data_IF_902135566235
#
_entry.id   IF_902135566235
#
_cell.length_a   1.000
_cell.length_b   1.000
_cell.length_c   1.000
_cell.angle_alpha   90.00
_cell.angle_beta   90.00
_cell.angle_gamma   90.00
#
_symmetry.space_group_name_H-M   'P 1'
#
loop_
_entity.id
_entity.type
_entity.pdbx_description
1 polymer ?
#
# COMPACT_ATOMS: atom_id res chain seq x y z
N UNK A 1 11.29 -9.73 37.12
CA UNK A 1 10.33 -8.69 36.50
C UNK A 1 10.32 -8.63 34.94
N UNK A 2 8.49 -8.63 35.00
CA UNK A 2 8.31 -9.11 33.23
C UNK A 2 7.99 -7.54 33.24
N UNK A 3 8.67 -7.18 32.40
CA UNK A 3 8.92 -5.40 31.54
C UNK A 3 8.46 -5.72 30.32
N UNK A 4 7.21 -5.67 29.96
CA UNK A 4 6.20 -5.25 28.30
C UNK A 4 7.02 -4.92 27.42
N UNK A 5 7.73 -5.81 26.67
CA UNK A 5 8.20 -5.26 25.56
C UNK A 5 7.02 -5.53 24.33
N UNK A 6 5.78 -5.33 24.31
CA UNK A 6 4.60 -5.30 23.81
C UNK A 6 4.79 -3.78 22.34
N UNK A 7 5.59 -3.18 22.61
CA UNK A 7 5.97 -2.03 21.36
C UNK A 7 6.69 -1.91 20.56
N UNK A 8 7.43 -3.65 20.24
CA UNK A 8 8.14 -3.88 18.88
C UNK A 8 7.13 -4.56 18.07
N UNK A 9 6.62 -5.40 18.35
CA UNK A 9 5.32 -6.49 17.55
C UNK A 9 4.41 -5.95 16.65
N UNK A 10 4.14 -4.06 16.86
CA UNK A 10 2.89 -3.27 16.60
C UNK A 10 3.68 -3.05 15.40
N UNK A 11 4.45 -2.30 15.55
CA UNK A 11 5.67 -1.50 14.34
C UNK A 11 5.54 -2.63 12.76
N UNK A 12 6.47 -3.61 13.30
CA UNK A 12 6.47 -5.14 12.37
C UNK A 12 4.83 -5.67 11.49
N UNK A 13 4.25 -5.53 12.05
CA UNK A 13 2.66 -6.12 11.67
C UNK A 13 1.93 -4.83 10.13
N UNK A 14 2.64 -3.98 10.77
CA UNK A 14 2.03 -2.37 10.09
C UNK A 14 2.94 -2.04 8.93
N UNK A 15 4.44 -2.50 9.14
CA UNK A 15 5.50 -2.46 8.03
C UNK A 15 5.18 -3.10 6.74
N UNK A 16 4.63 -4.70 7.17
CA UNK A 16 4.38 -5.57 5.94
C UNK A 16 3.14 -4.95 5.02
N UNK A 17 1.88 -3.98 5.73
CA UNK A 17 1.16 -3.89 5.35
C UNK A 17 0.89 -3.06 3.83
N UNK A 18 2.36 -2.19 3.51
CA UNK A 18 2.40 -1.56 2.41
C UNK A 18 3.71 -1.23 1.61
N UNK A 19 3.41 -1.43 0.31
CA UNK A 19 4.47 -1.31 0.10
C UNK A 19 4.73 0.05 -0.92
N UNK A 20 5.99 0.81 -1.42
CA UNK A 20 6.25 1.65 -2.31
C UNK A 20 6.64 1.38 -3.38
N UNK A 21 5.95 1.67 -4.44
CA UNK A 21 6.46 1.34 -5.71
C UNK A 21 6.56 3.05 -6.52
N UNK A 22 7.34 3.01 -8.41
CA UNK A 22 6.76 4.22 -9.11
C UNK A 22 5.38 3.37 -9.84
N UNK A 23 4.76 4.62 -10.43
CA UNK A 23 3.75 4.49 -11.46
C UNK A 23 3.93 5.83 -12.39
N UNK A 24 3.60 5.62 -13.42
CA UNK A 24 3.55 6.37 -14.62
C UNK A 24 4.78 6.51 -15.17
N UNK A 25 5.35 7.80 -16.16
CA UNK A 25 6.32 7.73 -16.95
C UNK A 25 7.13 8.67 -16.31
N UNK A 26 6.60 9.52 -15.51
CA UNK A 26 8.02 10.09 -14.86
C UNK A 26 8.35 9.62 -13.41
N UNK A 27 8.07 8.20 -12.82
CA UNK A 27 8.60 7.69 -12.02
C UNK A 27 7.94 7.97 -10.47
N UNK A 28 6.65 8.38 -10.39
CA UNK A 28 5.93 9.19 -8.76
C UNK A 28 6.25 8.17 -8.25
N UNK A 29 6.00 7.92 -6.76
CA UNK A 29 6.15 7.26 -5.55
C UNK A 29 4.60 7.43 -5.27
N UNK A 30 4.61 6.00 -5.44
CA UNK A 30 3.17 5.28 -4.91
C UNK A 30 2.99 4.45 -3.98
N UNK A 31 2.26 4.45 -2.95
CA UNK A 31 2.19 3.85 -1.56
C UNK A 31 0.75 3.19 -2.04
N UNK A 32 1.13 1.61 -2.09
CA UNK A 32 -0.03 0.26 -2.95
C UNK A 32 -0.28 -0.26 -0.99
N UNK A 33 -1.52 -1.49 -0.73
CA UNK A 33 -1.43 -2.13 -0.10
C UNK A 33 -0.98 -3.18 -0.05
N UNK A 34 -0.48 -3.79 0.52
CA UNK A 34 0.57 -5.16 0.50
C UNK A 34 -0.75 -6.27 0.78
N UNK A 35 -1.16 -7.06 -0.98
CA UNK A 35 -2.24 -7.81 0.41
C UNK A 35 -1.41 -9.18 -0.45
N UNK A 36 -1.83 -10.27 0.48
CA UNK A 36 -1.07 -11.54 0.57
C UNK A 36 -1.51 -12.35 0.32
N UNK A 37 -3.06 -12.06 -0.33
CA UNK A 37 -4.40 -12.98 -0.62
C UNK A 37 -4.98 -12.88 -1.88
N UNK A 38 -4.41 -11.95 -2.81
CA UNK A 38 -4.75 -11.67 -4.23
C UNK A 38 -3.32 -10.92 -4.85
N UNK A 39 -3.29 -11.77 -6.27
CA UNK A 39 -2.26 -11.55 -6.98
C UNK A 39 -1.68 -10.19 -7.54
N UNK A 40 -2.95 -9.28 -7.52
CA UNK A 40 -3.02 -8.26 -7.96
C UNK A 40 -3.71 -6.75 -7.30
N UNK A 41 -3.16 -5.39 -7.50
CA UNK A 41 -2.84 -4.54 -7.08
C UNK A 41 -4.19 -3.39 -8.65
N UNK A 42 -5.11 -3.23 -7.48
CA UNK A 42 -5.52 -1.54 -8.68
C UNK A 42 -5.25 -0.57 -8.36
N UNK A 43 -5.39 0.33 -9.26
CA UNK A 43 -4.73 1.93 -9.14
C UNK A 43 -5.95 2.68 -9.77
N UNK A 44 -6.03 3.67 -8.96
CA UNK A 44 -7.16 4.54 -9.58
C UNK A 44 -6.50 5.18 -10.76
N UNK A 45 -6.47 5.58 -11.88
CA UNK A 45 -6.10 6.52 -13.16
C UNK A 45 -6.57 7.43 -13.22
N UNK A 46 -5.86 8.43 -13.06
CA UNK A 46 -6.21 9.93 -12.70
C UNK A 46 -6.70 10.20 -14.56
N UNK A 47 -6.93 9.12 -15.56
CA UNK A 47 -7.51 9.49 -16.83
C UNK A 47 -9.33 9.35 -16.26
N UNK A 48 -9.92 10.69 -16.49
CA UNK A 48 -11.61 10.70 -16.28
C UNK A 48 -12.01 10.24 -17.51
N UNK A 49 -12.88 9.82 -18.03
CA UNK A 49 -13.69 9.45 -19.09
C UNK A 49 -15.14 9.77 -18.77
N UNK A 50 -15.52 10.89 -19.71
CA UNK A 50 -16.94 11.18 -19.71
C UNK A 50 -18.05 9.88 -19.61
N UNK A 51 -19.12 9.71 -18.91
CA UNK A 51 -20.06 8.92 -18.82
C UNK A 51 -21.13 9.60 -19.65
N UNK A 52 -21.04 9.30 -20.95
CA UNK A 52 -22.67 9.65 -21.55
C UNK A 52 -23.64 8.71 -21.48
N UNK A 53 -24.47 9.47 -21.54
CA UNK A 53 -25.78 8.50 -20.98
C UNK A 53 -26.93 8.58 -22.10
#
# INVERSE_FOLDING_TARGET
>A
MYETDASRTQADDTEQRYITTQYGDGGEQMTLVHDTENEQAWIQSDHAVEATR
#
